data_IF_068683998508
#
_entry.id   IF_068683998508
#
_cell.length_a   1.000
_cell.length_b   1.000
_cell.length_c   1.000
_cell.angle_alpha   90.00
_cell.angle_beta   90.00
_cell.angle_gamma   90.00
#
_symmetry.space_group_name_H-M   'P 1'
#
loop_
_entity.id
_entity.type
_entity.pdbx_description
1 polymer ?
#
# COMPACT_ATOMS: atom_id res chain seq x y z
N UNK A 1 17.88 18.43 -11.53
CA UNK A 1 16.95 18.00 -13.10
C UNK A 1 15.72 18.02 -12.46
N UNK A 2 14.74 17.94 -12.75
CA UNK A 2 13.47 17.38 -12.57
C UNK A 2 13.36 16.11 -13.00
N UNK A 3 12.80 15.07 -12.02
CA UNK A 3 12.56 14.18 -12.57
C UNK A 3 11.54 13.86 -13.92
N UNK A 4 11.72 13.19 -14.78
CA UNK A 4 10.90 12.75 -15.86
C UNK A 4 9.62 11.77 -15.28
N UNK A 5 8.63 12.24 -14.97
CA UNK A 5 7.78 11.84 -14.37
C UNK A 5 7.34 10.71 -15.25
N UNK A 6 7.37 10.47 -16.74
CA UNK A 6 7.28 9.34 -17.85
C UNK A 6 8.01 8.13 -17.16
N UNK A 7 9.16 8.67 -16.96
CA UNK A 7 9.86 7.51 -16.62
C UNK A 7 10.29 7.08 -15.36
N UNK A 8 9.84 7.97 -14.41
CA UNK A 8 9.64 7.11 -12.76
C UNK A 8 8.48 6.47 -12.34
N UNK A 9 7.31 6.75 -13.43
CA UNK A 9 5.61 6.84 -12.93
C UNK A 9 5.74 4.91 -12.62
N UNK A 10 5.52 4.11 -11.80
CA UNK A 10 5.68 3.04 -11.62
C UNK A 10 6.91 1.97 -11.53
N UNK A 11 8.00 2.52 -11.80
CA UNK A 11 9.35 2.29 -11.90
C UNK A 11 9.97 1.23 -10.38
N UNK A 12 8.80 1.03 -9.01
CA UNK A 12 9.19 0.11 -8.26
C UNK A 12 8.03 -0.53 -8.18
N UNK A 13 7.28 -0.70 -9.11
CA UNK A 13 5.71 -1.48 -9.32
C UNK A 13 6.39 -2.78 -10.28
N UNK A 14 5.93 -3.81 -9.82
CA UNK A 14 5.60 -5.55 -10.63
C UNK A 14 4.20 -5.39 -11.04
N UNK A 15 4.04 -4.37 -11.70
CA UNK A 15 2.59 -4.14 -12.40
C UNK A 15 2.54 -4.83 -13.84
N UNK A 16 1.34 -4.84 -14.45
CA UNK A 16 1.17 -5.40 -15.74
C UNK A 16 2.37 -5.43 -16.89
N UNK A 17 2.46 -4.08 -16.77
CA UNK A 17 3.66 -3.98 -18.46
C UNK A 17 5.00 -4.35 -17.77
N UNK A 18 5.88 -4.96 -16.67
CA UNK A 18 6.32 -5.45 -16.32
C UNK A 18 6.42 -6.69 -16.31
N UNK A 19 5.15 -7.51 -16.41
CA UNK A 19 4.78 -8.62 -16.19
C UNK A 19 5.19 -9.29 -17.48
N UNK A 20 3.95 -8.34 -18.31
CA UNK A 20 4.22 -8.88 -20.02
C UNK A 20 5.25 -9.05 -20.28
N UNK A 21 6.31 -8.19 -20.17
CA UNK A 21 7.65 -8.14 -20.65
C UNK A 21 8.62 -9.35 -20.11
N UNK A 22 8.58 -9.79 -19.06
CA UNK A 22 9.52 -10.43 -18.10
C UNK A 22 8.64 -12.16 -18.23
N UNK A 23 7.67 -12.47 -17.94
CA UNK A 23 7.01 -13.57 -17.47
C UNK A 23 6.77 -13.89 -19.01
N UNK A 24 7.10 -15.78 -18.85
CA UNK A 24 6.46 -16.32 -20.20
C UNK A 24 5.36 -16.23 -20.59
N UNK A 25 5.01 -16.00 -22.02
CA UNK A 25 3.72 -15.64 -22.62
C UNK A 25 2.38 -16.84 -22.15
N UNK A 26 2.52 -17.99 -21.82
CA UNK A 26 1.14 -18.80 -21.60
C UNK A 26 1.20 -18.32 -19.87
N UNK A 27 2.45 -18.29 -18.99
CA UNK A 27 2.38 -17.71 -17.63
C UNK A 27 1.49 -16.38 -17.52
N UNK A 28 2.01 -15.49 -17.92
CA UNK A 28 1.01 -14.17 -18.03
C UNK A 28 -0.50 -14.10 -18.61
N UNK A 29 -0.64 -15.18 -19.52
CA UNK A 29 -1.87 -15.29 -19.83
C UNK A 29 -2.99 -15.93 -18.94
N UNK A 30 -2.29 -17.06 -18.25
CA UNK A 30 -2.70 -17.71 -17.06
C UNK A 30 -2.74 -16.12 -15.88
N UNK A 31 -1.99 -15.74 -15.29
CA UNK A 31 -2.45 -14.97 -14.28
C UNK A 31 -3.31 -13.71 -14.38
N UNK A 32 -3.49 -13.30 -15.69
CA UNK A 32 -4.61 -12.50 -16.80
C UNK A 32 -5.42 -12.88 -15.96
N UNK A 33 -6.08 -14.42 -16.00
CA UNK A 33 -7.37 -14.92 -15.33
C UNK A 33 -7.67 -14.17 -14.02
N UNK A 34 -6.52 -14.76 -13.01
CA UNK A 34 -6.50 -14.13 -12.24
C UNK A 34 -6.82 -12.55 -11.79
N UNK A 35 -5.70 -11.88 -12.51
CA UNK A 35 -6.15 -10.40 -12.41
C UNK A 35 -7.50 -9.70 -12.42
N UNK A 36 -7.71 -10.17 -13.42
CA UNK A 36 -9.09 -9.52 -13.86
C UNK A 36 -10.46 -10.30 -13.99
N UNK A 37 -10.08 -11.47 -13.89
CA UNK A 37 -11.19 -12.74 -13.04
C UNK A 37 -11.60 -13.26 -12.11
N UNK A 38 -10.77 -13.32 -11.45
CA UNK A 38 -10.87 -13.38 -10.03
C UNK A 38 -10.39 -14.89 -10.01
N UNK A 39 -9.89 -15.85 -10.93
CA UNK A 39 -9.60 -17.26 -10.79
C UNK A 39 -8.70 -17.18 -10.08
N UNK A 40 -8.77 -18.19 -8.90
CA UNK A 40 -7.18 -19.22 -8.36
C UNK A 40 -5.66 -18.87 -8.81
N UNK A 41 -5.29 -18.42 -8.55
CA UNK A 41 -3.78 -18.38 -8.75
C UNK A 41 -2.80 -19.93 -8.53
N UNK A 42 -2.93 -20.43 -9.29
CA UNK A 42 -2.24 -21.99 -9.73
C UNK A 42 -0.79 -21.98 -9.27
N UNK A 43 -0.26 -22.44 -8.27
CA UNK A 43 1.24 -22.69 -7.98
C UNK A 43 2.15 -23.00 -8.75
N UNK A 44 2.01 -23.54 -9.91
CA UNK A 44 2.78 -23.59 -10.86
C UNK A 44 2.88 -22.27 -11.57
N UNK A 45 2.04 -21.56 -11.85
CA UNK A 45 1.95 -20.07 -12.18
C UNK A 45 2.74 -19.46 -11.18
N UNK A 46 2.33 -19.52 -10.01
CA UNK A 46 3.05 -18.70 -8.53
C UNK A 46 4.43 -18.93 -8.61
N UNK A 47 5.22 -19.95 -8.95
CA UNK A 47 6.06 -20.40 -8.66
C UNK A 47 7.24 -19.39 -9.87
N UNK A 48 6.14 -19.65 -10.84
CA UNK A 48 7.22 -18.93 -12.08
C UNK A 48 7.39 -17.68 -12.03
N UNK A 49 6.04 -16.79 -11.32
CA UNK A 49 5.71 -15.11 -10.75
C UNK A 49 6.83 -15.07 -9.76
N UNK A 50 6.98 -15.96 -9.02
CA UNK A 50 7.50 -15.44 -8.16
C UNK A 50 9.16 -15.87 -7.99
N UNK A 51 9.51 -16.29 -8.96
CA UNK A 51 10.71 -16.18 -9.83
C UNK A 51 11.18 -15.10 -10.50
N UNK A 52 10.73 -14.86 -11.04
CA UNK A 52 10.48 -13.03 -12.34
C UNK A 52 10.54 -12.21 -11.39
N UNK A 53 9.59 -11.88 -10.34
CA UNK A 53 9.18 -11.04 -9.41
C UNK A 53 10.57 -10.40 -8.38
N UNK A 54 11.25 -12.01 -7.76
CA UNK A 54 12.40 -11.64 -6.70
C UNK A 54 13.58 -11.24 -7.69
N UNK A 55 13.95 -11.86 -8.79
CA UNK A 55 14.97 -10.98 -9.98
C UNK A 55 14.38 -9.76 -10.33
N UNK A 56 13.72 -9.21 -10.59
CA UNK A 56 13.03 -7.83 -11.52
C UNK A 56 13.53 -6.99 -9.43
N UNK A 57 12.41 -7.43 -8.48
CA UNK A 57 13.09 -6.99 -7.47
C UNK A 57 14.77 -6.51 -7.01
N UNK A 58 15.39 -7.78 -7.12
CA UNK A 58 16.63 -7.68 -6.68
C UNK A 58 17.86 -7.10 -7.83
N UNK A 59 16.81 -6.50 -9.02
CA UNK A 59 17.72 -5.76 -10.46
C UNK A 59 17.95 -4.32 -9.97
N UNK A 60 16.46 -3.58 -8.96
CA UNK A 60 16.38 -2.83 -8.21
C UNK A 60 16.88 -2.88 -6.76
N UNK A 61 17.93 -3.50 -6.56
CA UNK A 61 18.46 -3.87 -5.27
C UNK A 61 17.88 -4.41 -3.81
N UNK A 62 16.47 -4.81 -4.12
CA UNK A 62 15.59 -5.60 -2.85
C UNK A 62 16.91 -6.68 -2.59
N UNK A 63 16.83 -7.18 -1.52
CA UNK A 63 17.85 -8.10 -0.20
C UNK A 63 16.85 -9.13 0.39
N UNK A 64 15.31 -8.41 0.36
CA UNK A 64 14.77 -8.80 1.63
C UNK A 64 12.82 -8.79 0.32
N UNK A 65 11.91 -9.71 0.91
CA UNK A 65 10.86 -9.38 0.92
C UNK A 65 9.72 -9.51 2.15
N UNK A 66 8.41 -8.90 2.16
CA UNK A 66 7.83 -8.98 3.15
C UNK A 66 6.63 -8.96 2.66
N UNK A 67 5.92 -10.04 3.32
CA UNK A 67 4.21 -9.84 3.36
C UNK A 67 3.79 -8.17 3.58
N UNK A 68 3.16 -7.49 3.03
CA UNK A 68 2.69 -5.96 3.26
C UNK A 68 1.45 -5.98 3.41
N UNK A 69 0.80 -6.00 4.28
CA UNK A 69 -0.52 -5.54 4.78
C UNK A 69 -0.89 -4.62 5.74
N UNK A 70 -2.21 -4.38 5.69
CA UNK A 70 -3.14 -3.51 6.28
C UNK A 70 -3.23 -4.28 8.13
N UNK A 71 -2.89 -3.77 9.31
CA UNK A 71 -2.68 -4.39 10.22
C UNK A 71 -4.63 -3.90 11.08
N UNK A 72 -4.82 -4.59 11.70
CA UNK A 72 -5.67 -3.57 12.90
C UNK A 72 -5.51 -2.58 13.70
N UNK A 73 -4.24 -2.54 13.99
CA UNK A 73 -3.86 -1.43 14.60
C UNK A 73 -2.11 -0.77 13.83
N UNK A 74 -2.26 0.70 13.67
CA UNK A 74 -1.26 1.07 12.67
C UNK A 74 -1.73 1.34 11.22
N UNK A 75 -0.58 2.05 10.66
CA UNK A 75 -0.69 2.12 9.04
C UNK A 75 -0.76 0.89 7.89
N UNK A 76 0.70 0.44 8.43
CA UNK A 76 0.98 -0.90 7.42
C UNK A 76 2.10 -1.80 8.27
N UNK A 77 2.00 -2.79 8.19
CA UNK A 77 2.37 -3.92 8.47
C UNK A 77 3.93 -4.70 8.05
N UNK A 78 4.98 -5.03 8.37
CA UNK A 78 5.72 -5.79 7.46
C UNK A 78 6.74 -6.31 8.47
N UNK A 79 7.00 -8.23 7.80
CA UNK A 79 8.12 -8.80 8.68
C UNK A 79 9.05 -8.91 7.58
N UNK A 80 10.39 -8.83 7.30
CA UNK A 80 11.14 -9.09 6.51
C UNK A 80 11.91 -10.55 6.38
N UNK A 81 11.88 -10.69 5.36
CA UNK A 81 12.81 -12.07 5.01
C UNK A 81 13.87 -12.04 4.16
N UNK A 82 14.91 -12.65 4.66
CA UNK A 82 15.78 -12.38 3.11
C UNK A 82 15.91 -13.30 2.16
N UNK A 83 16.22 -13.29 0.98
CA UNK A 83 16.09 -14.31 0.01
C UNK A 83 16.71 -15.30 -0.27
N UNK A 84 18.41 -15.34 1.29
CA UNK A 84 19.40 -15.76 1.32
C UNK A 84 18.78 -17.20 1.55
N UNK A 85 19.08 -18.54 1.03
CA UNK A 85 18.97 -19.42 1.69
C UNK A 85 20.35 -20.24 1.63
N UNK A 86 21.10 -20.79 3.21
CA UNK A 86 22.41 -21.42 3.15
C UNK A 86 22.12 -22.69 2.44
N UNK A 87 23.47 -23.15 1.90
CA UNK A 87 22.96 -24.85 1.07
C UNK A 87 24.29 -25.89 1.77
N UNK A 88 24.55 -25.29 2.57
CA UNK A 88 25.34 -26.01 4.00
C UNK A 88 26.78 -26.45 3.38
N UNK A 89 27.44 -25.70 2.55
CA UNK A 89 28.71 -26.03 1.99
C UNK A 89 29.29 -24.57 2.27
N UNK A 90 28.52 -23.69 2.78
CA UNK A 90 29.57 -22.30 2.89
C UNK A 90 29.05 -21.24 1.98
N UNK A 91 27.85 -21.77 0.94
CA UNK A 91 27.70 -20.90 -0.30
C UNK A 91 26.51 -20.92 0.56
N UNK A 92 24.91 -19.80 -0.44
CA UNK A 92 24.20 -19.72 -0.30
C UNK A 92 23.47 -19.17 -2.30
N UNK A 93 22.40 -19.68 -1.83
CA UNK A 93 21.23 -19.04 -3.33
C UNK A 93 20.45 -18.49 -2.58
N UNK A 94 19.46 -17.58 -3.78
CA UNK A 94 18.49 -17.03 -3.59
C UNK A 94 17.43 -17.60 -3.77
N UNK A 95 16.52 -17.24 -2.63
CA UNK A 95 15.04 -17.82 -3.05
C UNK A 95 13.72 -17.22 -2.60
N UNK A 96 12.87 -17.60 -3.18
CA UNK A 96 11.76 -17.07 -3.14
C UNK A 96 10.56 -17.98 -4.67
N UNK A 97 9.95 -18.44 -3.36
CA UNK A 97 9.02 -19.49 -4.52
C UNK A 97 7.45 -19.41 -4.29
N UNK A 98 6.20 -19.38 -5.27
CA UNK A 98 5.33 -19.40 -5.26
C UNK A 98 4.52 -19.45 -3.99
N UNK A 99 5.12 -20.61 -2.82
CA UNK A 99 4.15 -20.66 -1.91
C UNK A 99 3.90 -19.06 -1.05
N UNK A 100 5.05 -18.12 -1.17
CA UNK A 100 4.77 -17.24 -0.21
C UNK A 100 3.80 -16.59 -1.22
N UNK A 101 3.22 -16.80 -2.51
CA UNK A 101 2.31 -15.99 -2.99
C UNK A 101 0.55 -16.64 -2.79
N UNK A 102 0.88 -18.15 -2.81
CA UNK A 102 -0.81 -18.17 -2.93
C UNK A 102 -1.11 -18.74 -1.38
N UNK A 103 -0.23 -19.21 -0.40
CA UNK A 103 -0.08 -19.33 1.09
C UNK A 103 1.20 -19.48 1.73
N UNK A 104 1.18 -18.31 2.02
CA UNK A 104 2.56 -17.95 2.98
C UNK A 104 2.08 -18.47 4.39
N UNK A 105 2.87 -18.91 5.28
CA UNK A 105 2.63 -19.06 6.98
C UNK A 105 3.49 -18.28 7.84
N UNK A 106 3.04 -16.92 7.75
CA UNK A 106 4.15 -16.44 8.33
C UNK A 106 3.90 -16.35 10.26
N UNK A 107 4.75 -16.25 10.73
CA UNK A 107 4.42 -16.23 12.42
C UNK A 107 3.71 -15.11 12.46
N UNK A 108 2.38 -15.56 13.47
CA UNK A 108 1.44 -14.30 13.97
C UNK A 108 1.70 -13.79 15.55
N UNK A 109 2.37 -14.52 15.83
CA UNK A 109 2.27 -14.54 17.40
C UNK A 109 2.55 -13.49 18.18
N UNK A 110 3.64 -11.74 17.27
CA UNK A 110 3.21 -10.84 17.39
C UNK A 110 2.95 -9.80 16.70
N UNK A 111 1.49 -10.22 15.44
CA UNK A 111 0.64 -9.57 15.22
C UNK A 111 -0.09 -8.85 15.82
N UNK A 112 -0.17 -7.15 14.95
CA UNK A 112 -0.89 -6.36 15.85
C UNK A 112 -2.09 -6.31 15.41
N UNK A 113 -2.68 -6.43 16.35
CA UNK A 113 -4.27 -6.99 16.06
C UNK A 113 -5.00 -6.04 17.21
N UNK A 114 -4.46 -5.29 17.92
CA UNK A 114 -4.92 -4.45 19.32
C UNK A 114 -6.01 -4.71 20.17
N UNK A 115 -5.82 -6.57 20.04
CA UNK A 115 -6.44 -7.40 21.52
C UNK A 115 -5.23 -8.20 21.93
N UNK A 116 -6.16 -9.28 22.99
CA UNK A 116 -5.51 -10.21 23.00
C UNK A 116 -5.81 -11.19 22.48
N UNK A 117 -4.75 -12.17 22.09
CA UNK A 117 -4.90 -13.18 21.11
C UNK A 117 -4.32 -14.70 21.91
N UNK A 118 -4.57 -15.48 22.06
CA UNK A 118 -3.72 -16.64 22.58
C UNK A 118 -2.57 -17.25 21.72
N UNK A 119 -1.88 -17.95 22.49
CA UNK A 119 -0.49 -18.04 21.19
C UNK A 119 -0.40 -19.30 20.45
N UNK A 120 -1.87 -20.25 20.41
CA UNK A 120 -2.35 -20.97 19.62
C UNK A 120 -2.61 -20.69 18.16
N UNK A 121 -3.69 -19.47 18.59
CA UNK A 121 -4.11 -18.91 17.54
C UNK A 121 -2.84 -18.07 16.41
N UNK A 122 -1.48 -17.84 16.89
CA UNK A 122 -0.92 -17.07 16.09
C UNK A 122 -0.42 -17.25 15.12
N UNK A 123 -0.86 -18.50 14.40
CA UNK A 123 -0.83 -19.57 13.21
C UNK A 123 -1.89 -18.58 12.16
N UNK A 124 -1.60 -17.65 10.75
CA UNK A 124 -2.31 -17.64 10.23
C UNK A 124 -1.53 -17.96 8.64
N UNK A 125 -2.35 -17.60 7.80
CA UNK A 125 -2.20 -17.53 6.60
C UNK A 125 -2.28 -16.20 5.48
N UNK A 126 -0.89 -16.19 4.76
CA UNK A 126 -1.39 -14.76 3.84
C UNK A 126 -1.44 -14.86 2.18
N UNK A 127 -2.27 -14.37 1.78
CA UNK A 127 -2.46 -14.65 -0.23
C UNK A 127 -2.08 -13.16 -0.45
N UNK A 128 -1.13 -13.21 -1.34
CA UNK A 128 -1.08 -12.42 -2.39
C UNK A 128 -2.34 -11.45 -3.01
N UNK A 129 -2.89 -10.37 -2.63
CA UNK A 129 -3.68 -9.90 -3.63
C UNK A 129 -3.04 -9.37 -5.15
N UNK A 130 -3.51 -10.11 -5.88
CA UNK A 130 -2.74 -9.72 -7.39
C UNK A 130 -3.05 -9.06 -7.84
N UNK A 131 -4.43 -8.40 -7.51
CA UNK A 131 -5.21 -6.80 -8.36
C UNK A 131 -4.01 -5.34 -7.67
N UNK A 132 -3.66 -5.96 -6.25
CA UNK A 132 -2.73 -5.28 -6.23
C UNK A 132 -1.44 -5.31 -6.05
N UNK A 133 -0.27 -4.40 -7.21
CA UNK A 133 0.50 -5.00 -7.13
C UNK A 133 2.27 -5.04 -6.48
N UNK A 134 3.06 -5.71 -6.43
CA UNK A 134 3.61 -5.92 -5.66
C UNK A 134 5.02 -5.01 -6.10
N UNK A 135 5.48 -3.95 -5.07
CA UNK A 135 6.33 -2.98 -5.21
C UNK A 135 7.86 -3.23 -4.39
N UNK A 136 8.86 -2.33 -4.64
CA UNK A 136 10.26 -2.37 -4.08
C UNK A 136 9.88 -1.32 -2.98
N UNK A 137 10.50 -1.24 -1.86
CA UNK A 137 10.75 0.10 -1.29
C UNK A 137 11.44 -0.34 -0.06
N UNK A 138 12.55 0.70 0.20
CA UNK A 138 13.63 0.47 1.01
C UNK A 138 13.90 -0.68 0.46
N UNK A 139 14.81 -1.15 -0.53
CA UNK A 139 15.23 -2.30 -0.52
C UNK A 139 14.53 -3.46 -0.10
N UNK A 140 13.26 -3.45 -0.03
CA UNK A 140 13.03 -4.64 0.42
C UNK A 140 10.97 -4.75 -1.05
N UNK A 141 11.32 -6.22 -1.54
CA UNK A 141 9.98 -6.60 -1.91
C UNK A 141 8.35 -6.43 -1.01
N UNK A 142 8.08 -5.64 -1.43
CA UNK A 142 6.48 -5.44 -0.51
C UNK A 142 5.38 -6.03 -1.67
N UNK A 143 4.78 -7.53 -1.16
CA UNK A 143 3.69 -7.95 -1.43
C UNK A 143 2.55 -7.87 -0.44
N UNK A 144 1.63 -7.18 -1.54
CA UNK A 144 0.57 -6.41 -1.06
C UNK A 144 -0.57 -7.98 -0.40
N UNK A 145 -0.95 -8.32 0.73
CA UNK A 145 -1.14 -9.63 1.03
C UNK A 145 -2.61 -9.26 2.05
N UNK A 146 -3.81 -10.26 1.88
CA UNK A 146 -4.63 -10.84 2.63
C UNK A 146 -3.96 -11.66 3.98
N UNK A 147 -4.23 -11.54 4.79
CA UNK A 147 -4.07 -12.08 6.36
C UNK A 147 -4.66 -12.65 7.10
N UNK A 148 -5.75 -14.13 7.23
CA UNK A 148 -6.68 -14.95 7.97
C UNK A 148 -5.81 -15.48 8.78
N UNK A 149 -6.43 -15.90 10.04
CA UNK A 149 -6.21 -16.96 10.65
C UNK A 149 -6.07 -18.54 10.24
N UNK A 150 -6.07 -19.50 10.85
CA UNK A 150 -6.09 -21.13 10.73
C UNK A 150 -7.89 -21.22 10.39
N UNK A 151 -8.81 -20.68 10.99
CA UNK A 151 -9.93 -20.53 11.05
C UNK A 151 -10.73 -19.84 10.03
N UNK A 152 -10.25 -19.01 9.47
CA UNK A 152 -10.32 -18.29 8.51
C UNK A 152 -11.18 -16.36 9.00
N UNK A 153 -11.02 -16.44 9.97
CA UNK A 153 -10.94 -14.90 10.57
C UNK A 153 -10.04 -13.65 10.21
N UNK A 154 -10.32 -12.61 9.82
CA UNK A 154 -9.71 -11.93 9.20
C UNK A 154 -8.47 -11.39 10.15
N UNK A 155 -7.19 -11.40 10.02
CA UNK A 155 -6.35 -10.74 10.99
C UNK A 155 -5.60 -9.21 10.52
N UNK A 156 -6.58 -9.22 9.41
CA UNK A 156 -6.21 -7.58 8.56
C UNK A 156 -7.49 -6.72 8.09
N UNK A 157 -7.04 -5.58 7.80
CA UNK A 157 -8.03 -4.71 7.55
C UNK A 157 -8.82 -5.00 5.44
N UNK A 158 -7.59 -5.34 5.08
CA UNK A 158 -7.73 -5.88 3.76
C UNK A 158 -8.82 -7.21 3.33
N UNK A 159 -8.80 -7.90 4.11
CA UNK A 159 -9.46 -9.16 4.25
C UNK A 159 -11.06 -9.11 4.15
N UNK A 160 -11.63 -8.13 5.51
CA UNK A 160 -12.73 -7.66 5.64
C UNK A 160 -13.67 -6.72 4.24
N UNK A 161 -12.35 -5.86 3.49
CA UNK A 161 -12.46 -5.23 2.79
C UNK A 161 -12.93 -6.08 1.45
N UNK A 162 -11.92 -6.81 0.73
CA UNK A 162 -12.50 -7.79 -0.12
C UNK A 162 -13.30 -8.50 -0.05
N UNK A 163 -13.93 -9.08 1.13
CA UNK A 163 -14.95 -9.73 1.67
C UNK A 163 -16.22 -8.80 1.04
N UNK A 164 -16.44 -7.42 1.57
CA UNK A 164 -17.63 -6.20 1.31
C UNK A 164 -17.82 -6.00 -0.27
N UNK A 165 -16.25 -5.89 -0.40
CA UNK A 165 -16.38 -5.74 -2.17
C UNK A 165 -17.13 -6.57 -2.87
N UNK A 166 -17.17 -7.82 -2.53
CA UNK A 166 -17.73 -9.19 -3.27
C UNK A 166 -18.84 -8.87 -3.02
N UNK A 167 -19.53 -8.86 -1.79
CA UNK A 167 -20.88 -9.14 -0.92
C UNK A 167 -21.92 -7.87 -1.90
N UNK A 168 -20.78 -6.30 -1.43
CA UNK A 168 -21.49 -5.35 -2.70
C UNK A 168 -21.71 -5.69 -4.30
N UNK A 169 -20.83 -6.49 -4.72
CA UNK A 169 -20.73 -6.55 -6.47
C UNK A 169 -22.14 -7.66 -6.30
N UNK A 170 -22.15 -8.95 -5.46
CA UNK A 170 -23.35 -9.58 -5.99
C UNK A 170 -24.86 -8.88 -5.70
N UNK A 171 -24.65 -8.00 -4.97
CA UNK A 171 -25.72 -7.12 -4.56
C UNK A 171 -26.09 -6.16 -5.77
N UNK A 172 -25.25 -5.75 -6.29
CA UNK A 172 -25.63 -4.50 -7.46
C UNK A 172 -25.66 -5.27 -8.48
N UNK A 173 -25.47 -6.52 -8.77
CA UNK A 173 -25.29 -7.49 -10.24
C UNK A 173 -27.32 -7.80 -9.83
N UNK A 174 -27.34 -8.21 -8.67
CA UNK A 174 -29.09 -8.34 -8.61
C UNK A 174 -29.89 -6.77 -8.86
N UNK A 175 -29.66 -5.70 -8.12
CA UNK A 175 -30.15 -4.60 -9.07
C UNK A 175 -29.99 -4.59 -10.52
N UNK A 176 -28.88 -4.46 -10.72
CA UNK A 176 -29.30 -4.18 -12.70
C UNK A 176 -29.52 -5.15 -13.51
N UNK A 177 -29.77 -6.68 -12.74
CA UNK A 177 -30.95 -7.62 -13.70
C UNK A 177 -32.03 -6.90 -13.83
N UNK A 178 -32.68 -6.16 -12.79
CA UNK A 178 -33.75 -5.52 -12.91
C UNK A 178 -33.85 -4.47 -13.93
N UNK A 179 -32.65 -4.13 -14.36
CA UNK A 179 -32.56 -2.79 -15.29
C UNK A 179 -32.20 -3.61 -16.81
N UNK A 180 -32.06 -5.08 -16.85
CA UNK A 180 -31.61 -5.74 -17.95
C UNK A 180 -30.31 -5.96 -18.30
N UNK A 181 -29.83 -5.20 -17.26
CA UNK A 181 -28.13 -5.43 -17.67
C UNK A 181 -27.84 -6.65 -16.93
N UNK A 182 -26.64 -7.41 -18.14
CA UNK A 182 -26.48 -9.05 -17.60
C UNK A 182 -24.64 -7.94 -17.02
N UNK A 183 -24.09 -8.85 -16.34
CA UNK A 183 -22.97 -7.83 -15.96
C UNK A 183 -22.23 -9.00 -15.05
N UNK A 184 -21.11 -9.58 -15.12
CA UNK A 184 -20.04 -10.35 -14.54
C UNK A 184 -19.52 -10.07 -13.13
N UNK A 185 -19.23 -8.68 -13.02
CA UNK A 185 -18.88 -8.31 -12.14
C UNK A 185 -19.23 -6.53 -11.78
N UNK A 186 -19.21 -5.90 -10.11
CA UNK A 186 -19.41 -4.81 -10.33
C UNK A 186 -18.31 -4.26 -9.46
N UNK A 187 -17.27 -3.77 -9.78
CA UNK A 187 -15.96 -2.76 -8.83
C UNK A 187 -16.86 -1.53 -8.07
N UNK A 188 -16.06 -1.53 -6.75
CA UNK A 188 -16.21 -0.38 -6.31
C UNK A 188 -14.97 0.71 -6.66
N UNK A 189 -15.20 2.09 -6.69
CA UNK A 189 -13.47 3.19 -6.56
C UNK A 189 -13.97 4.17 -4.97
N UNK A 190 -12.69 4.37 -5.37
CA UNK A 190 -12.55 5.13 -4.45
C UNK A 190 -11.45 5.91 -4.39
N UNK A 191 -11.27 7.80 -4.20
CA UNK A 191 -9.94 8.46 -4.31
C UNK A 191 -10.05 8.92 -3.16
N UNK A 192 -9.14 8.31 -2.24
CA UNK A 192 -9.18 8.94 -1.01
C UNK A 192 -7.83 9.96 -1.27
N UNK A 193 -8.55 11.36 -0.22
CA UNK A 193 -7.83 12.60 -0.49
C UNK A 193 -7.07 12.57 1.30
N UNK A 194 -5.96 12.88 0.97
CA UNK A 194 -4.98 13.24 2.31
C UNK A 194 -5.15 14.57 2.89
N UNK A 195 -5.88 15.24 3.84
CA UNK A 195 -5.72 16.51 4.78
C UNK A 195 -4.61 16.42 5.39
N UNK A 196 -3.31 17.24 5.48
CA UNK A 196 -2.29 17.30 7.18
C UNK A 196 -2.10 18.35 7.60
N UNK A 197 -1.82 18.46 9.05
CA UNK A 197 -0.78 19.54 8.68
C UNK A 197 0.44 19.33 8.99
N UNK A 198 1.38 20.78 8.34
CA UNK A 198 2.75 20.38 8.43
C UNK A 198 3.50 21.50 9.50
N UNK A 199 4.16 21.17 10.78
CA UNK A 199 4.78 22.00 12.10
C UNK A 199 5.99 21.80 11.88
N UNK A 200 6.90 22.47 12.32
CA UNK A 200 8.32 22.68 12.61
C UNK A 200 8.92 21.79 13.82
N UNK A 201 9.48 20.97 13.40
CA UNK A 201 10.53 19.85 13.91
C UNK A 201 10.94 20.28 15.80
N UNK A 202 11.19 21.15 15.51
CA UNK A 202 11.62 21.96 16.56
C UNK A 202 10.24 22.56 17.49
N UNK A 203 9.30 23.11 17.07
CA UNK A 203 7.64 22.99 17.48
C UNK A 203 7.34 21.68 18.22
N UNK A 204 7.28 20.53 17.08
CA UNK A 204 6.84 19.08 17.79
C UNK A 204 7.62 18.40 18.99
N UNK A 205 8.98 18.85 18.80
CA UNK A 205 9.73 18.57 19.81
C UNK A 205 9.92 19.04 21.27
N UNK A 206 9.25 20.22 21.07
CA UNK A 206 9.32 21.20 22.46
C UNK A 206 7.70 20.85 23.17
N UNK A 207 7.14 20.01 22.25
CA UNK A 207 5.65 19.65 22.74
C UNK A 207 5.40 18.10 23.02
N UNK A 208 5.29 18.15 24.78
CA UNK A 208 4.88 16.89 25.22
C UNK A 208 3.63 15.84 24.59
N UNK A 209 2.63 16.94 24.53
CA UNK A 209 1.09 16.80 24.06
C UNK A 209 1.59 15.78 22.43
N UNK A 210 1.77 16.76 21.85
CA UNK A 210 2.07 16.13 20.46
C UNK A 210 2.92 14.94 19.76
N UNK A 211 4.18 14.61 21.45
CA UNK A 211 4.93 13.77 20.87
C UNK A 211 3.95 12.20 21.46
N UNK A 212 3.45 12.48 22.91
CA UNK A 212 3.02 11.46 23.68
C UNK A 212 1.22 10.88 23.10
N UNK A 213 0.53 11.87 22.63
CA UNK A 213 -0.89 11.65 21.83
C UNK A 213 -0.80 11.82 20.67
N UNK A 214 -0.29 12.70 19.93
CA UNK A 214 0.03 12.92 18.68
C UNK A 214 -1.24 14.13 18.21
N UNK A 215 -1.36 15.04 18.72
CA UNK A 215 -2.53 16.00 19.01
C UNK A 215 -2.00 17.32 20.05
N UNK A 216 -2.66 18.45 19.80
CA UNK A 216 -2.38 19.26 20.58
C UNK A 216 -3.42 18.92 21.71
N UNK A 217 -3.36 19.29 23.21
CA UNK A 217 -3.65 19.20 24.21
C UNK A 217 -4.13 20.56 24.84
N UNK A 218 -3.00 21.39 25.21
CA UNK A 218 -2.75 23.17 25.24
C UNK A 218 -2.33 23.89 24.34
N UNK A 219 -2.85 24.98 24.63
CA UNK A 219 -2.73 26.10 23.93
C UNK A 219 -3.62 27.05 23.35
N UNK A 220 -3.21 28.25 23.29
CA UNK A 220 -4.27 29.32 22.48
C UNK A 220 -4.92 28.49 20.78
N UNK A 221 -6.13 29.03 20.51
CA UNK A 221 -6.41 29.08 19.12
C UNK A 221 -5.03 29.63 18.05
N UNK A 222 -5.69 29.15 16.71
CA UNK A 222 -4.92 30.11 15.58
C UNK A 222 -5.09 31.46 15.81
N UNK A 223 -4.58 32.53 15.92
CA UNK A 223 -4.37 33.59 16.04
C UNK A 223 -6.06 34.50 14.10
N UNK A 224 -5.54 32.96 13.83
CA UNK A 224 -6.16 33.32 12.50
C UNK A 224 -7.10 31.69 12.12
N UNK A 225 -8.40 31.82 11.51
CA UNK A 225 -9.21 30.41 11.79
C UNK A 225 -8.96 30.33 9.95
N UNK A 226 -10.72 30.00 9.90
CA UNK A 226 -11.21 29.25 8.55
C UNK A 226 -11.61 30.57 7.65
N UNK A 227 -11.72 31.74 8.32
CA UNK A 227 -12.48 32.74 7.45
C UNK A 227 -12.00 33.63 6.39
N UNK A 228 -12.63 33.51 5.80
CA UNK A 228 -12.79 34.04 4.07
C UNK A 228 -11.78 33.51 3.42
N UNK A 229 -11.60 32.16 3.80
CA UNK A 229 -11.04 31.12 2.91
C UNK A 229 -9.38 31.49 2.70
N UNK A 230 -8.82 32.26 3.29
CA UNK A 230 -7.59 33.43 2.91
C UNK A 230 -6.26 31.84 2.78
N UNK A 231 -5.97 30.90 3.24
CA UNK A 231 -4.95 29.96 2.97
C UNK A 231 -5.46 29.25 2.30
N UNK A 232 -6.48 28.74 1.74
CA UNK A 232 -7.09 27.72 0.34
C UNK A 232 -6.47 27.91 -0.65
N UNK A 233 -6.48 29.31 -1.34
CA UNK A 233 -5.41 29.59 -2.93
C UNK A 233 -4.46 30.60 -2.57
N UNK A 234 -3.93 30.12 -1.11
CA UNK A 234 -2.78 31.01 -0.90
C UNK A 234 -1.46 30.37 -1.29
N UNK A 235 -0.39 30.59 -1.46
CA UNK A 235 0.92 30.56 -1.97
C UNK A 235 1.51 29.40 -1.34
N UNK A 236 1.55 28.43 -1.63
CA UNK A 236 2.69 27.34 -1.26
C UNK A 236 4.22 27.88 -0.40
N UNK A 237 4.52 27.26 0.93
CA UNK A 237 5.34 28.14 1.27
C UNK A 237 6.79 27.24 0.64
N UNK A 238 7.89 27.82 0.18
CA UNK A 238 9.21 27.13 -0.04
C UNK A 238 9.39 25.67 0.44
N UNK A 239 9.56 25.56 2.02
CA UNK A 239 9.95 24.45 2.22
C UNK A 239 9.02 23.55 2.13
N UNK A 240 7.47 23.59 2.02
CA UNK A 240 6.35 22.89 1.97
C UNK A 240 6.29 22.17 0.77
N UNK A 241 6.55 23.15 -0.21
CA UNK A 241 6.81 23.29 -1.91
C UNK A 241 7.75 21.88 -1.97
N UNK A 242 9.19 22.16 -1.67
CA UNK A 242 10.18 20.98 -1.56
C UNK A 242 9.52 19.69 -0.69
N UNK A 243 8.83 19.70 0.28
CA UNK A 243 8.38 18.65 0.57
C UNK A 243 7.23 17.93 -0.19
N UNK A 244 6.44 18.71 -0.43
CA UNK A 244 5.34 18.16 -1.53
C UNK A 244 5.96 17.44 -2.84
N UNK A 245 7.24 18.14 -3.37
CA UNK A 245 7.85 17.73 -4.51
C UNK A 245 8.14 16.83 -4.17
N UNK A 246 9.23 16.06 -3.23
CA UNK A 246 9.78 14.90 -3.19
C UNK A 246 8.68 13.92 -3.07
N UNK A 247 7.44 14.17 -2.19
CA UNK A 247 6.50 13.01 -1.82
C UNK A 247 6.07 12.88 -3.25
N UNK A 248 5.50 13.88 -3.86
CA UNK A 248 5.34 13.45 -5.44
C UNK A 248 5.82 12.69 -6.05
N UNK A 249 7.34 12.72 -6.04
CA UNK A 249 8.42 11.40 -6.71
C UNK A 249 8.24 10.45 -6.30
N UNK A 250 8.26 10.30 -4.93
CA UNK A 250 8.25 9.08 -4.65
C UNK A 250 7.30 7.84 -4.54
N UNK A 251 5.97 8.89 -4.54
CA UNK A 251 4.44 8.13 -4.54
C UNK A 251 4.52 7.69 -6.18
N UNK A 252 5.03 8.29 -7.26
CA UNK A 252 4.72 8.50 -8.24
C UNK A 252 6.12 6.99 -8.65
N UNK A 253 7.05 6.68 -8.32
CA UNK A 253 7.96 5.70 -8.28
C UNK A 253 6.83 4.22 -7.75
N UNK A 254 5.98 4.48 -6.99
CA UNK A 254 4.98 3.56 -6.30
C UNK A 254 4.06 3.30 -7.15
N UNK A 255 3.71 3.88 -8.25
CA UNK A 255 2.63 3.76 -8.67
C UNK A 255 1.49 4.32 -8.56
N UNK A 256 1.68 5.20 -7.51
CA UNK A 256 0.01 5.96 -6.94
C UNK A 256 0.02 6.95 -7.80
N UNK A 257 -0.71 7.52 -8.32
CA UNK A 257 -0.93 8.70 -9.10
C UNK A 257 -1.50 9.86 -8.33
N UNK A 258 -1.01 10.25 -7.26
CA UNK A 258 -0.49 11.46 -6.18
C UNK A 258 -0.73 12.85 -7.90
N UNK A 259 -2.03 13.54 -7.60
CA UNK A 259 -2.35 14.57 -8.84
C UNK A 259 -2.72 15.91 -8.25
N UNK A 260 -3.30 16.28 -7.20
CA UNK A 260 -3.39 17.12 -7.08
C UNK A 260 -2.42 17.52 -5.36
N UNK A 261 -2.16 18.81 -5.00
CA UNK A 261 -1.12 19.50 -4.08
C UNK A 261 -1.90 21.31 -3.93
N UNK A 262 -2.15 21.25 -2.96
CA UNK A 262 -2.60 22.88 -2.32
C UNK A 262 -2.69 22.92 -0.76
N UNK A 263 -2.97 24.14 -0.71
CA UNK A 263 -3.14 24.43 0.26
C UNK A 263 -4.61 24.06 0.94
N UNK A 264 -4.99 23.56 2.55
CA UNK A 264 -6.10 23.42 2.88
C UNK A 264 -7.06 24.95 3.60
N UNK A 265 -8.24 24.74 4.00
CA UNK A 265 -9.02 26.02 4.58
C UNK A 265 -8.32 26.59 5.99
N UNK A 266 -7.64 25.25 6.83
CA UNK A 266 -7.73 25.85 8.00
C UNK A 266 -5.37 26.28 7.87
N UNK A 267 -5.09 27.15 8.49
CA UNK A 267 -3.38 27.59 8.97
C UNK A 267 -2.94 26.55 8.84
N UNK A 268 -2.14 26.39 7.95
CA UNK A 268 -0.98 25.14 8.22
C UNK A 268 -1.27 23.84 7.52
N UNK A 269 -2.65 23.45 7.34
CA UNK A 269 -3.71 22.27 6.26
C UNK A 269 -3.17 22.58 4.77
N UNK A 270 -2.42 21.14 4.36
CA UNK A 270 -2.51 21.07 3.18
C UNK A 270 -3.48 19.45 2.63
N UNK A 271 -3.34 19.59 1.64
CA UNK A 271 -4.03 18.00 0.90
C UNK A 271 -3.08 17.51 -0.53
N UNK A 272 -3.36 16.63 -0.55
CA UNK A 272 -3.01 15.68 -1.24
C UNK A 272 -4.16 14.83 -1.86
N UNK A 273 -4.77 14.71 -3.47
CA UNK A 273 -5.79 14.43 -3.70
C UNK A 273 -4.96 13.43 -5.12
N UNK A 274 -4.95 11.91 -5.07
CA UNK A 274 -5.02 10.93 -5.78
C UNK A 274 -6.21 10.84 -6.97
N UNK A 275 -5.90 10.33 -8.43
CA UNK A 275 -6.87 10.08 -8.95
C UNK A 275 -7.30 9.10 -8.06
N UNK A 276 -8.57 8.70 -8.53
CA UNK A 276 -9.49 7.48 -7.74
C UNK A 276 -8.82 5.95 -8.86
N UNK A 277 -9.04 4.97 -8.11
CA UNK A 277 -8.65 3.30 -7.99
C UNK A 277 -9.74 2.64 -7.87
N UNK A 278 -9.55 1.38 -8.12
CA UNK A 278 -10.72 0.07 -7.38
C UNK A 278 -10.08 0.51 -6.00
N UNK A 279 -11.14 0.25 -4.97
CA UNK A 279 -11.34 0.12 -3.78
C UNK A 279 -9.72 -0.45 -3.44
N UNK A 280 -9.73 -1.72 -3.34
CA UNK A 280 -8.35 -2.26 -2.43
C UNK A 280 -7.63 -1.22 -2.87
N UNK A 281 -6.64 -1.54 -4.18
CA UNK A 281 -5.50 -0.78 -4.78
C UNK A 281 -5.68 0.69 -4.14
N UNK A 282 -6.83 1.50 -4.34
CA UNK A 282 -6.71 2.72 -3.70
C UNK A 282 -6.50 3.15 -2.36
N UNK A 283 -6.73 2.24 -1.07
CA UNK A 283 -6.67 1.84 0.15
C UNK A 283 -5.24 1.63 0.30
N UNK A 284 -4.83 0.38 -0.23
CA UNK A 284 -3.25 0.52 -0.70
C UNK A 284 -2.43 1.57 -0.80
N UNK A 285 -3.12 1.80 -1.81
CA UNK A 285 -2.53 3.38 -2.25
C UNK A 285 -1.64 4.53 -0.94
N UNK A 286 -3.78 4.88 -0.38
CA UNK A 286 -3.69 5.54 0.69
C UNK A 286 -2.74 5.61 1.86
N UNK A 287 -2.57 3.93 2.16
CA UNK A 287 -2.19 3.57 3.59
C UNK A 287 -0.02 4.05 3.23
N UNK A 288 0.17 3.59 1.75
CA UNK A 288 1.55 4.16 1.48
C UNK A 288 2.01 5.29 1.46
N UNK A 289 1.03 6.21 0.86
CA UNK A 289 1.17 7.57 0.99
C UNK A 289 1.04 7.77 2.45
N UNK A 290 0.26 7.78 3.43
CA UNK A 290 0.41 8.18 5.06
C UNK A 290 1.90 8.16 5.29
N UNK A 291 2.45 6.25 4.98
CA UNK A 291 3.82 6.25 5.35
C UNK A 291 5.05 7.04 4.87
N UNK A 292 4.61 7.17 3.75
CA UNK A 292 5.60 8.06 2.78
C UNK A 292 6.06 9.53 3.58
N UNK A 293 4.82 10.35 4.13
CA UNK A 293 4.12 11.46 4.47
C UNK A 293 5.61 11.74 5.77
N UNK A 294 5.23 10.54 6.66
CA UNK A 294 5.75 10.26 7.66
C UNK A 294 6.90 10.53 7.69
N UNK A 295 7.53 9.37 6.81
CA UNK A 295 8.98 9.28 6.12
C UNK A 295 9.33 10.63 5.84
N UNK A 296 9.08 11.45 5.24
CA UNK A 296 9.66 12.42 4.34
C UNK A 296 9.33 13.98 5.16
N UNK A 297 8.55 13.72 6.08
CA UNK A 297 8.60 15.12 6.87
C UNK A 297 9.62 15.50 7.77
N UNK A 298 10.40 14.44 8.28
CA UNK A 298 11.22 14.65 9.30
C UNK A 298 12.30 15.24 8.38
N UNK A 299 12.38 15.41 6.99
CA UNK A 299 13.97 15.77 6.95
C UNK A 299 13.40 17.32 5.92
N UNK A 300 12.17 17.76 6.04
CA UNK A 300 12.18 19.00 5.58
C UNK A 300 11.40 19.95 6.95
#
# INVERSE_FOLDING_TARGET
MAANVMEIYGSKVFNEHVMKERLPSATYKSLEKTLHKGAPLDIEVANVVASVMKRWAMELGATHYTHWFQPLTGITSEKHDGFVSPVGDGTAIMEFNGKELVRGEPDASSFPSGGLRATCEARGYTAWDPTSFAFVKDDVLCIPTAFVSYTGEALDKKTPLLRSMNALSNQAIRVLKLFGKDVDYVSTTVGPEQEYFLIKKEDYEARQDLILTGRTLFGAPSAKGQELEEHYFGVIRPEVSAFMKELDEELWKLGIPAKTKHNEVAPCQHELAPIFDTTNVAIDHNLLTMEMMKKLAPKY
#
